data_IF_168242179822
#
_entry.id   IF_168242179822
#
_cell.length_a   1.000
_cell.length_b   1.000
_cell.length_c   1.000
_cell.angle_alpha   90.00
_cell.angle_beta   90.00
_cell.angle_gamma   90.00
#
_symmetry.space_group_name_H-M   'P 1'
#
loop_
_entity.id
_entity.type
_entity.pdbx_description
1 polymer ?
#
# COMPACT_ATOMS: atom_id res chain seq x y z
N UNK A 1 -30.33 -9.28 4.35
CA UNK A 1 -29.41 -8.73 5.03
C UNK A 1 -28.67 -9.68 5.36
N UNK A 2 -27.27 -9.96 5.80
CA UNK A 2 -26.73 -11.14 6.49
C UNK A 2 -25.12 -10.99 6.48
N UNK A 3 -24.39 -11.27 7.22
CA UNK A 3 -23.00 -11.03 7.66
C UNK A 3 -21.98 -11.08 6.32
N UNK A 4 -22.25 -12.20 5.66
CA UNK A 4 -21.92 -12.29 4.63
C UNK A 4 -22.01 -11.60 3.72
N UNK A 5 -23.26 -10.67 3.28
CA UNK A 5 -23.62 -10.12 1.96
C UNK A 5 -22.58 -9.67 1.42
N UNK A 6 -21.26 -8.53 1.81
CA UNK A 6 -20.30 -7.86 1.18
C UNK A 6 -19.65 -8.96 0.39
N UNK A 7 -19.21 -9.96 0.76
CA UNK A 7 -18.43 -10.94 0.41
C UNK A 7 -19.01 -11.81 -0.55
N UNK A 8 -20.45 -12.14 -0.37
CA UNK A 8 -20.95 -12.95 -1.40
C UNK A 8 -21.44 -11.95 -2.75
N UNK A 9 -21.27 -10.58 -2.51
CA UNK A 9 -21.58 -9.63 -3.48
C UNK A 9 -20.41 -9.55 -4.69
N UNK A 10 -19.19 -9.41 -3.49
CA UNK A 10 -17.75 -9.58 -4.40
C UNK A 10 -17.64 -10.67 -5.18
N UNK A 11 -17.92 -11.90 -4.67
CA UNK A 11 -17.55 -13.16 -5.29
C UNK A 11 -18.48 -13.32 -6.55
N UNK A 12 -19.81 -12.92 -5.86
CA UNK A 12 -20.78 -12.87 -7.93
C UNK A 12 -20.46 -11.62 -8.48
N UNK A 13 -19.40 -10.60 -8.32
CA UNK A 13 -19.14 -9.75 -9.20
C UNK A 13 -17.75 -10.41 -9.47
N UNK A 14 -16.58 -10.72 -8.85
CA UNK A 14 -15.63 -12.15 -9.81
C UNK A 14 -15.92 -12.67 -10.60
N UNK A 15 -17.16 -13.44 -10.37
CA UNK A 15 -17.74 -14.30 -11.30
C UNK A 15 -18.10 -13.95 -12.41
N UNK A 16 -18.57 -12.80 -12.58
CA UNK A 16 -19.45 -12.27 -13.51
C UNK A 16 -18.07 -11.66 -14.31
N UNK A 17 -17.44 -11.24 -13.75
CA UNK A 17 -15.97 -10.63 -14.33
C UNK A 17 -14.94 -11.54 -15.25
N UNK A 18 -15.05 -12.98 -14.42
CA UNK A 18 -14.39 -13.91 -15.10
C UNK A 18 -14.86 -15.22 -14.84
N UNK A 19 -16.35 -15.78 -16.33
CA UNK A 19 -17.21 -16.54 -16.07
C UNK A 19 -16.25 -17.82 -16.82
N UNK A 20 -16.53 -18.81 -15.37
CA UNK A 20 -16.10 -20.25 -15.67
C UNK A 20 -14.11 -20.62 -15.43
N UNK A 21 -14.16 -19.26 -15.11
CA UNK A 21 -12.72 -19.36 -14.63
C UNK A 21 -12.91 -20.52 -13.02
N UNK A 22 -12.09 -21.49 -12.70
CA UNK A 22 -11.51 -21.58 -11.46
C UNK A 22 -11.38 -21.46 -10.48
N UNK A 23 -10.81 -19.93 -10.36
CA UNK A 23 -10.12 -19.38 -9.39
C UNK A 23 -11.48 -18.40 -8.67
N UNK A 24 -12.63 -18.60 -8.99
CA UNK A 24 -13.69 -18.16 -8.32
C UNK A 24 -14.13 -18.97 -7.26
N UNK A 25 -13.78 -20.57 -7.23
CA UNK A 25 -13.81 -20.85 -5.98
C UNK A 25 -12.62 -20.80 -5.34
N UNK A 26 -11.40 -21.03 -5.51
CA UNK A 26 -10.31 -20.55 -4.66
C UNK A 26 -10.69 -19.16 -3.89
N UNK A 27 -11.15 -18.08 -4.84
CA UNK A 27 -11.01 -16.75 -4.04
C UNK A 27 -12.54 -17.09 -2.83
N UNK A 28 -13.40 -17.76 -3.07
CA UNK A 28 -14.82 -17.92 -2.07
C UNK A 28 -14.07 -18.48 -0.82
N UNK A 29 -12.45 -19.17 -0.71
CA UNK A 29 -12.08 -19.61 0.34
C UNK A 29 -10.80 -18.63 1.19
N UNK A 30 -10.65 -17.03 -0.01
CA UNK A 30 -10.04 -16.03 0.96
C UNK A 30 -10.96 -15.12 1.25
N UNK A 31 -10.35 -14.69 2.78
CA UNK A 31 -10.96 -13.88 3.31
C UNK A 31 -11.22 -12.20 2.61
N UNK A 32 -12.57 -11.94 2.83
CA UNK A 32 -13.14 -10.40 2.05
C UNK A 32 -12.83 -9.05 3.06
N UNK A 33 -11.89 -9.02 2.65
CA UNK A 33 -11.28 -7.58 3.45
C UNK A 33 -11.74 -6.30 2.55
N UNK A 34 -12.42 -5.50 3.44
CA UNK A 34 -12.64 -3.86 2.98
C UNK A 34 -11.81 -2.83 3.83
N UNK A 35 -10.79 -2.73 3.41
CA UNK A 35 -10.02 -1.12 4.07
C UNK A 35 -10.56 0.07 3.70
N UNK A 36 -10.85 0.56 4.84
CA UNK A 36 -10.71 2.21 4.99
C UNK A 36 -9.82 3.19 4.49
N UNK A 37 -9.59 4.38 4.05
CA UNK A 37 -8.99 5.24 3.97
C UNK A 37 -8.28 5.18 4.96
N UNK A 38 -6.55 5.16 4.59
CA UNK A 38 -5.69 4.99 5.91
C UNK A 38 -5.20 3.68 6.50
N UNK A 39 -6.52 2.72 6.47
CA UNK A 39 -5.75 1.41 6.64
C UNK A 39 -5.23 0.54 5.55
N UNK A 40 -4.25 -0.21 6.14
CA UNK A 40 -3.16 -0.80 5.12
C UNK A 40 -3.29 -2.18 5.37
N UNK A 41 -2.95 -3.26 4.48
CA UNK A 41 -2.52 -5.16 4.96
C UNK A 41 -1.12 -5.06 4.40
N UNK A 42 -0.08 -5.79 5.25
CA UNK A 42 1.02 -6.74 4.64
C UNK A 42 0.84 -7.70 4.06
N UNK A 43 1.03 -8.10 2.77
CA UNK A 43 0.89 -9.48 2.07
C UNK A 43 2.40 -10.24 2.39
N UNK A 44 2.52 -11.08 2.79
CA UNK A 44 3.81 -11.83 3.20
C UNK A 44 3.40 -12.98 1.72
N UNK A 45 4.94 -13.47 1.40
CA UNK A 45 5.08 -14.19 0.26
C UNK A 45 4.34 -15.74 0.43
N UNK A 46 3.70 -16.37 -0.58
CA UNK A 46 2.75 -17.77 -0.19
C UNK A 46 1.54 -17.64 0.15
N UNK A 47 0.82 -16.26 0.34
CA UNK A 47 -0.46 -15.79 0.52
C UNK A 47 -1.25 -15.42 -0.67
N UNK A 48 -1.88 -16.08 -1.14
CA UNK A 48 -2.83 -15.75 -2.17
C UNK A 48 -3.82 -14.91 -2.10
N UNK A 49 -3.80 -13.57 -2.80
CA UNK A 49 -4.30 -12.04 -2.82
C UNK A 49 -5.08 -11.66 -4.06
N UNK A 50 -5.96 -10.94 -4.02
CA UNK A 50 -6.48 -10.13 -5.25
C UNK A 50 -7.35 -9.33 -4.80
N UNK A 51 -6.87 -7.98 -5.60
CA UNK A 51 -7.64 -6.59 -4.87
C UNK A 51 -8.49 -6.72 -6.19
N UNK A 52 -9.74 -6.48 -5.90
CA UNK A 52 -11.08 -6.40 -6.18
C UNK A 52 -11.78 -4.63 -7.25
N UNK A 53 -11.27 -3.77 -5.95
CA UNK A 53 -11.62 -2.54 -6.41
C UNK A 53 -11.42 -1.55 -5.65
N UNK A 54 -11.23 -0.01 -5.39
CA UNK A 54 -11.15 0.88 -4.85
C UNK A 54 -9.47 1.54 -5.51
N UNK A 55 -8.92 2.38 -4.48
CA UNK A 55 -7.42 2.77 -4.50
C UNK A 55 -6.80 3.04 -3.54
N UNK A 56 -5.80 2.73 -3.58
CA UNK A 56 -4.42 2.15 -2.72
C UNK A 56 -3.56 2.51 -2.98
N UNK A 57 -2.43 2.84 -1.89
CA UNK A 57 -0.96 3.06 -2.22
C UNK A 57 -0.48 1.53 -2.33
N UNK A 58 0.64 1.57 -3.18
CA UNK A 58 0.77 0.22 -2.92
C UNK A 58 2.47 -0.18 -2.77
N UNK A 59 3.40 -0.71 -1.89
CA UNK A 59 4.60 -0.61 -2.04
C UNK A 59 4.88 -2.37 -2.20
N UNK A 60 6.61 -2.72 -2.72
CA UNK A 60 6.98 -3.87 -2.51
C UNK A 60 8.33 -3.81 -2.59
N UNK A 61 8.66 -4.60 -2.25
CA UNK A 61 10.02 -5.40 -2.84
C UNK A 61 10.36 -5.27 -4.57
N UNK A 62 11.25 -4.94 -4.83
CA UNK A 62 11.73 -5.34 -6.50
C UNK A 62 12.03 -6.61 -7.10
N UNK A 63 10.56 -6.73 -7.26
CA UNK A 63 9.96 -8.08 -7.45
C UNK A 63 8.83 -8.15 -8.40
N UNK A 64 9.01 -9.13 -10.13
CA UNK A 64 8.08 -9.09 -10.41
C UNK A 64 7.53 -10.53 -10.26
N UNK A 65 7.81 -11.49 -9.74
CA UNK A 65 7.63 -12.85 -9.43
C UNK A 65 6.18 -13.05 -9.12
N UNK A 66 5.65 -13.52 -9.84
CA UNK A 66 3.64 -13.43 -9.56
C UNK A 66 3.41 -14.66 -10.05
N UNK A 67 2.52 -16.00 -9.05
CA UNK A 67 2.33 -16.79 -9.49
C UNK A 67 1.10 -16.67 -9.24
N UNK A 68 -0.33 -17.12 -10.45
CA UNK A 68 -1.15 -16.82 -10.50
C UNK A 68 -1.96 -18.28 -9.60
N UNK A 69 -3.19 -17.89 -9.07
CA UNK A 69 -3.95 -18.52 -8.60
C UNK A 69 -5.65 -18.45 -9.01
N UNK A 70 -5.47 -17.94 -10.38
CA UNK A 70 -7.01 -18.19 -11.12
C UNK A 70 -7.78 -16.28 -11.05
N UNK A 71 -8.75 -16.53 -11.45
CA UNK A 71 -9.19 -15.14 -11.74
C UNK A 71 -8.19 -14.28 -13.18
N UNK A 72 -7.82 -15.13 -14.11
CA UNK A 72 -6.91 -14.34 -15.08
C UNK A 72 -6.68 -15.22 -16.40
N UNK A 73 -7.04 -15.14 -17.67
CA UNK A 73 -6.57 -15.30 -18.77
C UNK A 73 -4.89 -16.31 -19.20
N UNK A 74 -4.12 -15.97 -18.15
CA UNK A 74 -3.21 -15.69 -18.27
C UNK A 74 -2.25 -17.18 -17.96
N UNK A 75 -1.03 -17.87 -18.42
CA UNK A 75 -0.55 -19.17 -17.71
C UNK A 75 -1.08 -19.06 -15.96
N UNK A 76 -1.13 -20.02 -15.55
CA UNK A 76 -1.17 -21.03 -14.28
C UNK A 76 -0.54 -21.91 -13.94
N UNK A 77 0.32 -21.88 -13.33
CA UNK A 77 1.73 -22.96 -12.74
C UNK A 77 1.06 -23.74 -11.86
N UNK A 78 -0.09 -24.33 -11.75
CA UNK A 78 -0.55 -25.11 -10.61
C UNK A 78 0.31 -26.08 -9.89
N UNK A 79 1.08 -26.70 -10.35
CA UNK A 79 1.96 -27.66 -9.58
C UNK A 79 3.01 -26.59 -8.74
N UNK A 80 3.73 -25.54 -9.27
CA UNK A 80 4.60 -24.59 -8.45
C UNK A 80 3.64 -23.55 -7.01
N UNK A 81 2.81 -23.46 -7.33
CA UNK A 81 1.16 -22.55 -7.05
C UNK A 81 1.03 -23.95 -5.35
N UNK A 82 0.85 -24.74 -5.86
CA UNK A 82 0.38 -25.75 -4.32
C UNK A 82 1.97 -25.79 -3.77
N UNK A 83 2.86 -25.76 -4.42
CA UNK A 83 4.53 -25.93 -3.27
C UNK A 83 4.38 -24.59 -2.81
N UNK A 84 4.40 -23.50 -3.12
CA UNK A 84 4.55 -21.74 -3.15
C UNK A 84 3.53 -21.21 -1.53
N UNK A 85 2.17 -22.03 -1.86
CA UNK A 85 1.33 -21.32 -0.61
C UNK A 85 1.27 -22.19 0.14
N UNK A 86 1.11 -21.41 1.21
CA UNK A 86 0.33 -21.70 2.58
C UNK A 86 -0.79 -21.79 2.97
N UNK A 87 -1.10 -22.90 2.95
CA UNK A 87 -2.22 -23.70 2.97
C UNK A 87 -2.12 -23.68 4.56
N UNK A 88 -2.64 -22.48 5.82
CA UNK A 88 -2.98 -21.90 6.57
C UNK A 88 -4.25 -20.82 7.00
N UNK A 89 -5.19 -21.28 8.14
CA UNK A 89 -6.24 -20.20 7.89
C UNK A 89 -6.03 -18.98 8.40
N UNK A 90 -5.70 -17.87 8.54
CA UNK A 90 -5.35 -16.37 8.99
C UNK A 90 -6.60 -15.28 8.83
N UNK A 91 -6.37 -14.80 10.25
CA UNK A 91 -7.36 -13.40 10.24
C UNK A 91 -6.72 -12.05 9.18
N UNK A 92 -7.38 -11.81 8.33
CA UNK A 92 -6.65 -10.47 7.84
C UNK A 92 -6.14 -9.33 8.97
N UNK A 93 -5.02 -9.11 9.38
CA UNK A 93 -4.22 -8.31 10.19
C UNK A 93 -4.32 -6.72 9.69
N UNK A 94 -5.59 -6.34 9.53
CA UNK A 94 -5.70 -4.77 9.40
C UNK A 94 -4.73 -3.71 9.82
N UNK A 95 -3.78 -3.04 9.28
CA UNK A 95 -2.85 -2.23 10.00
C UNK A 95 -3.44 -0.83 10.15
N UNK A 96 -3.17 -0.32 11.08
CA UNK A 96 -3.32 0.98 11.60
C UNK A 96 -2.07 1.92 11.57
N UNK A 97 -1.32 2.53 10.47
CA UNK A 97 -0.48 3.26 10.99
C UNK A 97 -0.02 4.50 12.33
N UNK A 98 1.19 3.92 13.06
CA UNK A 98 1.40 5.02 14.54
C UNK A 98 1.84 5.73 14.20
N UNK A 99 1.16 6.98 14.76
CA UNK A 99 2.19 8.18 14.60
C UNK A 99 3.08 8.63 16.04
N UNK A 100 4.66 9.27 15.41
CA UNK A 100 5.59 9.50 16.09
C UNK A 100 5.31 10.97 16.69
N UNK A 101 6.33 11.70 17.25
CA UNK A 101 5.83 12.92 18.00
C UNK A 101 6.86 14.04 16.87
N UNK A 102 6.84 13.75 15.94
CA UNK A 102 6.96 14.58 14.51
C UNK A 102 5.72 14.62 13.46
N UNK A 103 4.95 13.38 13.80
CA UNK A 103 3.50 13.51 13.17
C UNK A 103 3.25 12.66 11.65
N UNK A 104 4.65 11.55 11.88
CA UNK A 104 4.46 10.95 10.67
C UNK A 104 3.92 9.52 11.31
N UNK A 105 3.07 8.99 10.47
CA UNK A 105 2.27 8.30 10.71
C UNK A 105 3.03 6.80 9.82
N UNK A 106 3.60 5.89 10.85
CA UNK A 106 4.24 4.94 10.23
C UNK A 106 3.48 3.17 10.17
N UNK A 107 3.32 2.43 8.81
CA UNK A 107 2.82 1.28 8.49
C UNK A 107 3.69 0.27 9.08
N UNK A 108 4.00 -0.48 9.71
CA UNK A 108 4.80 -1.42 10.79
C UNK A 108 4.82 -2.89 9.88
N UNK A 109 5.89 -3.07 8.93
CA UNK A 109 5.58 -4.15 8.91
C UNK A 109 7.04 -4.97 8.67
N UNK A 110 7.13 -6.33 8.55
CA UNK A 110 8.30 -7.55 8.61
C UNK A 110 9.38 -6.59 7.59
N UNK A 111 8.87 -6.05 6.36
CA UNK A 111 9.25 -5.94 5.04
C UNK A 111 10.65 -5.51 5.74
N UNK A 112 12.18 -5.55 4.93
CA UNK A 112 13.31 -4.94 5.14
C UNK A 112 13.57 -4.17 4.05
N UNK A 113 13.43 -4.17 3.07
CA UNK A 113 13.14 -3.62 1.32
C UNK A 113 13.08 -2.42 1.78
N UNK A 114 11.97 -2.07 2.42
CA UNK A 114 11.37 -0.81 2.37
C UNK A 114 10.66 -0.29 3.44
N UNK A 115 9.96 0.80 3.84
CA UNK A 115 9.45 1.56 5.02
C UNK A 115 8.40 2.58 4.22
N UNK A 116 7.41 2.33 4.81
CA UNK A 116 6.21 3.12 4.31
C UNK A 116 5.35 4.15 5.61
N UNK A 117 4.98 4.93 5.40
CA UNK A 117 4.59 6.09 6.16
C UNK A 117 3.73 6.98 5.60
N UNK A 118 3.07 8.15 6.46
CA UNK A 118 2.41 9.15 5.97
C UNK A 118 2.16 10.40 6.56
N UNK A 119 1.99 11.38 6.00
CA UNK A 119 1.82 12.50 6.90
C UNK A 119 0.34 13.07 6.38
N UNK A 120 -0.34 13.07 7.20
CA UNK A 120 -1.75 13.91 7.52
C UNK A 120 -1.35 15.52 7.76
N UNK A 121 -1.57 16.13 6.85
CA UNK A 121 -1.67 17.62 6.87
C UNK A 121 -2.34 18.66 6.95
N UNK A 122 -2.13 19.67 8.18
CA UNK A 122 -3.68 20.30 8.10
C UNK A 122 -3.08 21.98 8.07
N UNK A 123 -3.83 22.86 7.09
CA UNK A 123 -3.24 23.77 6.71
C UNK A 123 -2.48 24.71 7.49
N UNK A 124 -3.07 24.67 8.83
CA UNK A 124 -1.78 25.40 9.29
C UNK A 124 -1.11 24.61 10.66
N UNK A 125 -1.23 23.40 10.22
CA UNK A 125 -0.45 22.60 10.42
C UNK A 125 0.93 22.80 10.95
N UNK A 126 1.56 21.92 11.77
CA UNK A 126 3.25 22.56 12.21
C UNK A 126 3.77 21.54 10.62
N UNK A 127 4.91 22.80 10.50
CA UNK A 127 6.20 22.00 10.21
C UNK A 127 6.25 20.79 10.19
N UNK A 128 7.09 19.82 9.35
CA UNK A 128 7.19 18.26 9.36
C UNK A 128 8.95 18.59 8.91
N UNK A 129 9.48 17.72 8.62
CA UNK A 129 10.77 17.66 8.84
C UNK A 129 11.05 16.12 8.57
N UNK A 130 11.34 16.12 7.20
CA UNK A 130 12.46 14.58 6.88
C UNK A 130 12.69 14.38 6.86
N UNK A 131 13.80 13.48 7.39
CA UNK A 131 14.99 13.42 7.68
C UNK A 131 15.90 12.98 6.30
N UNK A 132 17.24 13.45 6.15
CA UNK A 132 18.75 12.84 5.27
C UNK A 132 18.87 11.23 5.23
N UNK A 133 19.28 11.08 4.83
CA UNK A 133 20.59 9.59 4.87
C UNK A 133 20.09 8.35 4.20
N UNK A 134 18.60 8.53 3.67
CA UNK A 134 18.16 7.42 2.86
C UNK A 134 17.32 8.49 1.46
N UNK A 135 17.48 7.28 0.30
CA UNK A 135 16.44 7.89 -0.22
C UNK A 135 14.99 7.67 -0.04
N UNK A 136 14.30 8.64 -0.69
CA UNK A 136 12.70 8.60 -0.49
C UNK A 136 11.87 9.09 -1.70
N UNK A 137 11.23 8.75 -1.39
CA UNK A 137 9.70 8.65 -2.58
C UNK A 137 8.58 9.41 -1.89
N UNK A 138 8.74 10.32 -1.90
CA UNK A 138 6.48 11.26 -1.46
C UNK A 138 5.84 11.51 -2.56
N UNK A 139 4.49 10.83 -2.38
CA UNK A 139 3.27 10.84 -3.28
C UNK A 139 2.48 11.59 -2.66
N UNK A 140 2.13 12.85 -2.81
CA UNK A 140 0.66 13.40 -2.54
C UNK A 140 -0.56 13.05 -3.28
N UNK A 141 -1.22 12.25 -2.59
CA UNK A 141 -2.72 11.66 -2.61
C UNK A 141 -3.85 12.91 -1.97
N UNK A 142 -3.52 13.66 -1.76
CA UNK A 142 -4.68 14.23 -1.62
C UNK A 142 -4.00 15.92 -0.99
N UNK A 143 -4.85 17.01 -1.25
CA UNK A 143 -4.57 18.34 -0.82
C UNK A 143 -3.13 18.86 -1.59
N UNK A 144 -2.15 19.38 -0.87
CA UNK A 144 -1.21 20.05 -1.79
C UNK A 144 -0.18 20.20 -0.73
N UNK A 145 1.51 19.79 -1.10
CA UNK A 145 1.99 19.59 -0.05
C UNK A 145 3.32 20.73 -0.73
N UNK A 146 4.11 21.35 0.07
CA UNK A 146 5.63 22.01 -0.47
C UNK A 146 6.71 21.22 0.18
N UNK A 147 7.85 20.98 -0.68
CA UNK A 147 9.03 20.17 0.29
C UNK A 147 9.86 21.44 -0.37
N UNK A 148 10.82 21.80 0.72
CA UNK A 148 11.67 22.91 0.63
C UNK A 148 13.06 22.21 1.13
N UNK A 149 14.64 22.45 0.37
CA UNK A 149 15.44 21.54 0.25
C UNK A 149 16.47 22.72 1.35
N UNK A 150 17.50 22.32 2.19
CA UNK A 150 18.56 23.20 2.73
C UNK A 150 18.73 24.70 1.69
N UNK A 151 18.85 24.26 0.41
CA UNK A 151 19.17 25.44 -0.26
C UNK A 151 18.06 26.68 -0.42
N UNK A 152 16.72 26.16 -0.13
CA UNK A 152 15.68 27.24 -0.43
C UNK A 152 14.75 26.77 -1.81
N UNK A 153 15.66 26.01 -2.41
CA UNK A 153 14.63 25.28 -3.85
C UNK A 153 13.57 24.39 -2.77
N UNK A 154 12.26 24.60 -3.57
CA UNK A 154 11.15 24.07 -3.14
C UNK A 154 9.99 23.89 -4.50
N UNK A 155 9.72 22.47 -4.47
CA UNK A 155 8.72 21.72 -5.41
C UNK A 155 7.31 21.76 -4.66
N UNK A 156 5.97 22.22 -5.32
CA UNK A 156 4.56 21.56 -5.00
C UNK A 156 4.29 20.27 -5.90
N UNK A 157 3.77 19.18 -4.52
CA UNK A 157 3.31 18.66 -5.08
C UNK A 157 1.65 18.50 -4.81
N UNK A 158 0.67 18.09 -5.91
CA UNK A 158 -0.31 18.10 -5.80
C UNK A 158 -1.10 16.68 -6.09
N UNK A 159 -1.87 15.97 -5.88
CA UNK A 159 -2.65 14.34 -6.10
C UNK A 159 -2.21 14.43 -7.08
N UNK A 160 -1.90 12.63 -7.06
CA UNK A 160 -0.73 11.95 -8.27
C UNK A 160 0.53 12.34 -8.69
N UNK A 161 0.78 13.78 -8.13
CA UNK A 161 2.52 14.07 -7.92
C UNK A 161 3.47 13.06 -6.73
N UNK A 162 4.64 13.52 -7.80
CA UNK A 162 5.42 12.39 -6.92
C UNK A 162 6.78 13.45 -6.71
N UNK A 163 7.75 13.60 -5.55
CA UNK A 163 8.94 13.71 -5.51
C UNK A 163 10.08 12.69 -5.20
N UNK A 164 10.99 12.82 -5.91
CA UNK A 164 12.66 12.04 -5.12
C UNK A 164 13.97 12.48 -4.53
N UNK A 165 13.69 12.22 -3.13
CA UNK A 165 14.97 12.76 -2.23
C UNK A 165 16.01 11.66 -2.33
N UNK A 166 17.06 12.62 -2.92
CA UNK A 166 18.28 11.49 -2.93
C UNK A 166 18.78 11.10 -1.51
N UNK A 167 19.41 10.21 -1.06
CA UNK A 167 19.93 9.82 0.14
C UNK A 167 20.92 11.00 0.67
N UNK A 168 21.71 11.63 -0.29
CA UNK A 168 22.47 12.83 0.17
C UNK A 168 21.97 14.18 0.18
N UNK A 169 20.49 14.47 -0.12
CA UNK A 169 19.61 15.39 0.43
C UNK A 169 19.20 16.12 2.39
N UNK A 170 19.96 16.60 2.24
CA UNK A 170 19.46 17.12 3.93
C UNK A 170 18.66 16.83 4.31
N UNK A 171 18.07 17.37 5.35
CA UNK A 171 16.97 17.35 5.92
C UNK A 171 15.90 18.57 5.34
N UNK A 172 14.56 17.91 4.39
CA UNK A 172 13.90 18.45 3.72
C UNK A 172 12.65 18.74 4.51
N UNK A 173 11.92 19.95 4.55
CA UNK A 173 10.91 20.60 5.67
C UNK A 173 9.56 20.15 4.38
N UNK A 174 9.17 19.79 5.02
CA UNK A 174 7.27 19.66 4.50
C UNK A 174 6.21 20.21 4.92
N UNK A 175 5.18 21.12 3.92
CA UNK A 175 4.06 21.80 4.63
C UNK A 175 3.05 21.58 3.77
N UNK A 176 2.37 22.31 3.98
CA UNK A 176 0.78 22.02 2.97
C UNK A 176 -0.65 21.45 3.98
N UNK A 177 -1.34 20.88 3.00
CA UNK A 177 -2.67 20.10 3.64
C UNK A 177 -3.02 19.05 2.59
N UNK A 178 -3.32 18.01 3.50
CA UNK A 178 -3.71 16.84 2.67
C UNK A 178 -3.11 15.70 3.22
N UNK A 179 -2.87 14.58 2.13
CA UNK A 179 -2.43 13.53 2.62
C UNK A 179 -0.79 13.07 1.85
N UNK A 180 0.41 12.68 2.16
CA UNK A 180 1.50 12.40 1.52
C UNK A 180 2.17 11.29 2.56
N UNK A 181 2.12 10.19 1.42
CA UNK A 181 3.15 8.76 1.75
C UNK A 181 4.73 8.96 1.25
N UNK A 182 5.09 8.49 2.38
CA UNK A 182 6.42 8.47 2.07
C UNK A 182 7.16 6.87 2.00
N UNK A 183 7.83 6.72 0.77
CA UNK A 183 8.62 5.24 0.71
C UNK A 183 9.72 5.76 1.47
N UNK A 184 10.85 4.82 2.05
CA UNK A 184 11.92 5.15 2.20
C UNK A 184 12.59 3.40 2.63
N UNK A 185 13.74 3.39 2.88
CA UNK A 185 14.44 2.15 3.12
C UNK A 185 14.05 2.45 5.31
N UNK A 186 14.49 0.80 5.61
CA UNK A 186 14.79 1.07 7.27
C UNK A 186 16.12 1.50 7.44
N UNK A 187 16.40 1.89 8.43
CA UNK A 187 17.94 2.48 8.67
C UNK A 187 18.45 1.08 9.10
#
# INVERSE_FOLDING_TARGET
DGPHRAACAAYAAIARHHPGDPGVVAAMLLNHVVLRPGEALHLPAGVPHAYLGGLGVEIMANSDNVLRCGLTPKHVDVPELLRVVRFATTEPAVLHPEADGGGEELYRTPAEEFRLSRYVLAPDGALRTLPGGTAQILLCTEGEAELTDPGGRSVVLTPGRSAYLAASAGPVRLAGRGTVFRATTPP
#
